data_IF_413611993828
#
_entry.id   IF_413611993828
#
_cell.length_a   1.000
_cell.length_b   1.000
_cell.length_c   1.000
_cell.angle_alpha   90.00
_cell.angle_beta   90.00
_cell.angle_gamma   90.00
#
_symmetry.space_group_name_H-M   'P 1'
#
loop_
_entity.id
_entity.type
_entity.pdbx_description
1 polymer ?
#
# COMPACT_ATOMS: atom_id res chain seq x y z
N UNK A 1 7.31 23.89 -10.17
CA UNK A 1 7.98 22.64 -9.82
C UNK A 1 7.68 22.13 -10.95
N UNK A 2 8.45 21.57 -11.81
CA UNK A 2 8.15 20.84 -12.84
C UNK A 2 8.56 19.16 -12.82
N UNK A 3 8.89 19.22 -11.06
CA UNK A 3 9.03 17.61 -11.10
C UNK A 3 8.42 16.63 -11.62
N UNK A 4 8.31 15.73 -12.03
CA UNK A 4 9.39 15.73 -13.31
C UNK A 4 9.20 15.03 -14.97
N UNK A 5 9.19 16.21 -15.66
CA UNK A 5 8.62 16.29 -17.02
C UNK A 5 9.78 15.09 -17.39
N UNK A 6 10.95 14.80 -16.80
CA UNK A 6 11.88 13.77 -17.75
C UNK A 6 12.60 13.32 -16.09
N UNK A 7 12.22 11.80 -16.25
CA UNK A 7 13.22 10.87 -15.89
C UNK A 7 14.62 10.31 -16.14
N UNK A 8 15.26 11.07 -16.84
CA UNK A 8 16.98 11.28 -17.56
C UNK A 8 16.93 10.15 -17.30
N UNK A 9 17.22 9.96 -15.66
CA UNK A 9 18.33 8.40 -14.93
C UNK A 9 17.54 7.36 -15.10
N UNK A 10 16.69 7.10 -15.63
CA UNK A 10 15.42 6.36 -15.30
C UNK A 10 15.49 5.78 -13.83
N UNK A 11 15.15 6.51 -12.63
CA UNK A 11 14.63 5.77 -11.85
C UNK A 11 13.96 5.35 -11.30
N UNK A 12 13.90 4.49 -10.24
CA UNK A 12 12.45 3.81 -9.46
C UNK A 12 12.24 4.56 -8.85
N UNK A 13 10.69 4.70 -9.13
CA UNK A 13 9.52 5.14 -8.30
C UNK A 13 10.26 5.94 -6.86
N UNK A 14 10.36 4.50 -5.57
CA UNK A 14 11.07 4.77 -4.53
C UNK A 14 12.73 5.65 -4.63
N UNK A 15 13.44 5.87 -5.58
CA UNK A 15 14.27 6.61 -5.76
C UNK A 15 13.69 7.45 -5.68
N UNK A 16 12.68 8.06 -6.70
CA UNK A 16 12.43 9.22 -6.79
C UNK A 16 11.97 9.63 -5.81
N UNK A 17 11.35 9.18 -5.00
CA UNK A 17 10.10 9.66 -3.97
C UNK A 17 10.92 9.85 -2.43
N UNK A 18 12.44 9.15 -2.61
CA UNK A 18 13.27 9.33 -1.64
C UNK A 18 13.96 10.48 -1.81
N UNK A 19 14.52 11.10 -2.95
CA UNK A 19 15.25 12.21 -3.41
C UNK A 19 14.29 13.55 -3.09
N UNK A 20 12.61 13.26 -3.23
CA UNK A 20 11.59 14.50 -3.72
C UNK A 20 11.85 15.01 -1.97
N UNK A 21 11.50 13.59 -0.75
CA UNK A 21 11.09 13.87 0.57
C UNK A 21 12.49 14.40 1.39
N UNK A 22 13.60 13.84 0.48
CA UNK A 22 14.80 15.05 1.03
C UNK A 22 15.10 16.43 1.09
N UNK A 23 14.61 16.43 -0.87
CA UNK A 23 14.53 17.78 -0.81
C UNK A 23 13.68 19.07 0.26
N UNK A 24 11.96 18.17 0.03
CA UNK A 24 10.93 18.86 0.70
C UNK A 24 11.41 19.07 2.56
N UNK A 25 12.09 17.90 2.79
CA UNK A 25 12.52 17.59 4.53
C UNK A 25 13.75 19.04 4.57
N UNK A 26 14.53 19.27 3.88
CA UNK A 26 15.53 20.57 3.80
C UNK A 26 15.10 21.68 3.48
N UNK A 27 14.27 21.65 2.65
CA UNK A 27 13.46 23.25 2.45
C UNK A 27 12.32 24.06 2.76
N UNK A 28 11.74 22.39 3.28
CA UNK A 28 10.24 22.96 3.94
C UNK A 28 10.42 23.36 5.17
N UNK A 29 9.59 24.54 5.83
CA UNK A 29 9.88 24.67 7.60
C UNK A 29 8.55 24.21 7.88
N UNK A 30 8.01 23.31 7.75
CA UNK A 30 6.67 22.63 8.15
C UNK A 30 7.39 21.31 8.92
N UNK A 31 8.96 20.39 8.10
CA UNK A 31 9.24 19.72 9.15
C UNK A 31 9.97 20.40 9.47
N UNK A 32 10.47 21.61 10.08
CA UNK A 32 11.33 21.58 11.48
C UNK A 32 10.80 21.12 12.66
N UNK A 33 9.81 20.15 12.54
CA UNK A 33 9.48 19.92 13.76
C UNK A 33 9.98 18.54 14.16
N UNK A 34 10.70 17.69 12.99
CA UNK A 34 11.02 16.86 12.81
C UNK A 34 12.36 16.32 13.46
N UNK A 35 12.82 15.80 14.58
CA UNK A 35 14.93 15.61 14.46
C UNK A 35 15.20 15.26 13.36
N UNK A 36 16.46 15.34 13.53
CA UNK A 36 17.08 14.81 12.00
C UNK A 36 17.08 13.50 12.20
N UNK A 37 17.41 12.61 12.99
CA UNK A 37 16.80 11.00 13.22
C UNK A 37 14.89 10.65 12.76
N UNK A 38 14.68 11.16 12.92
CA UNK A 38 12.81 11.12 12.87
C UNK A 38 13.26 11.22 11.27
N UNK A 39 14.11 12.74 10.64
CA UNK A 39 13.90 12.90 9.09
C UNK A 39 15.04 11.57 8.67
N UNK A 40 15.69 10.86 9.17
CA UNK A 40 16.52 10.02 8.48
C UNK A 40 15.49 8.41 8.95
N UNK A 41 14.73 8.09 9.87
CA UNK A 41 14.22 7.05 9.63
C UNK A 41 12.56 7.21 8.55
N UNK A 42 12.00 8.23 8.55
CA UNK A 42 10.87 8.64 7.29
C UNK A 42 11.58 8.03 6.09
N UNK A 43 12.88 9.13 5.37
CA UNK A 43 13.19 9.15 4.65
C UNK A 43 13.94 7.21 3.83
N UNK A 44 14.08 6.72 5.30
CA UNK A 44 14.62 5.00 5.28
C UNK A 44 13.23 4.45 4.75
N UNK A 45 12.00 4.66 5.31
CA UNK A 45 11.36 4.45 4.91
C UNK A 45 10.72 4.25 3.76
N UNK A 46 10.29 5.82 3.38
CA UNK A 46 10.38 5.90 1.39
C UNK A 46 11.20 5.24 1.12
N UNK A 47 12.53 5.31 1.41
CA UNK A 47 13.47 4.29 0.10
C UNK A 47 13.43 3.12 0.10
N UNK A 48 13.08 2.28 1.13
CA UNK A 48 13.13 1.01 1.21
C UNK A 48 11.58 -0.02 1.47
N UNK A 49 10.66 0.47 1.33
CA UNK A 49 8.75 0.13 1.73
C UNK A 49 8.73 -1.03 0.57
N UNK A 50 9.45 -1.12 -0.24
CA UNK A 50 9.59 -1.84 -1.75
C UNK A 50 10.56 -2.80 -1.48
N UNK A 51 11.14 -3.57 -0.33
CA UNK A 51 11.98 -4.41 -0.18
C UNK A 51 11.77 -4.82 1.32
N UNK A 52 11.30 -6.29 1.29
CA UNK A 52 10.80 -6.83 2.46
C UNK A 52 11.63 -7.19 3.76
N UNK A 53 12.91 -6.74 3.03
CA UNK A 53 14.47 -7.41 4.32
C UNK A 53 15.09 -5.95 5.22
N UNK A 54 14.56 -5.00 4.02
CA UNK A 54 14.74 -3.71 4.98
C UNK A 54 14.06 -3.55 6.27
N UNK A 55 14.30 -3.77 7.15
CA UNK A 55 13.93 -3.84 8.50
C UNK A 55 15.16 -2.66 9.61
N UNK A 56 15.83 -1.93 9.24
CA UNK A 56 16.59 -1.38 9.88
C UNK A 56 15.45 -0.22 10.88
N UNK A 57 14.25 0.28 10.38
CA UNK A 57 13.43 0.86 11.49
C UNK A 57 12.04 0.18 11.38
N UNK A 58 11.41 -0.09 12.66
CA UNK A 58 10.20 -0.25 12.79
C UNK A 58 9.65 0.57 11.67
N UNK A 59 9.64 1.86 11.69
CA UNK A 59 9.06 2.37 10.42
C UNK A 59 8.69 1.92 9.17
N UNK A 60 9.82 1.72 8.57
CA UNK A 60 9.83 1.26 7.21
C UNK A 60 8.87 -0.25 6.99
N UNK A 61 8.56 -1.00 8.46
CA UNK A 61 7.82 -2.82 8.31
C UNK A 61 6.22 -1.98 8.56
N UNK A 62 6.02 -0.61 9.13
CA UNK A 62 4.71 -0.08 9.09
C UNK A 62 4.36 0.36 7.86
N UNK A 63 5.02 1.13 6.98
CA UNK A 63 4.72 1.65 5.66
C UNK A 63 4.31 1.04 4.99
N UNK A 64 5.15 -0.14 4.78
CA UNK A 64 5.06 -1.29 3.83
C UNK A 64 3.95 -2.20 3.83
N UNK A 65 3.98 -2.33 5.65
CA UNK A 65 2.02 -3.15 5.61
C UNK A 65 1.33 -2.16 5.14
N UNK A 66 1.18 -1.19 5.62
CA UNK A 66 0.19 0.12 4.98
C UNK A 66 0.32 0.09 3.60
N UNK A 67 0.75 0.10 2.46
CA UNK A 67 0.97 0.06 1.33
C UNK A 67 -0.20 -1.13 0.69
N UNK A 68 0.82 -2.27 1.02
CA UNK A 68 0.03 -3.47 1.10
C UNK A 68 -1.31 -4.09 1.13
N UNK A 69 -1.50 -3.39 2.78
CA UNK A 69 -3.31 -3.62 3.35
C UNK A 69 -3.99 -2.75 2.01
N UNK A 70 -3.98 -1.79 1.20
CA UNK A 70 -4.26 -1.48 0.08
C UNK A 70 -4.42 -2.32 -0.64
N UNK A 71 -4.39 -2.96 -1.01
CA UNK A 71 -4.36 -4.16 -2.60
C UNK A 71 -5.19 -5.11 -1.84
N UNK A 72 -5.77 -5.21 -0.78
CA UNK A 72 -6.73 -6.13 -0.12
C UNK A 72 -8.11 -5.28 -0.44
N UNK A 73 -9.43 -6.68 0.51
CA UNK A 73 -10.29 -6.63 0.19
C UNK A 73 -11.43 -5.62 -0.82
N UNK A 74 -12.41 -4.81 -0.75
CA UNK A 74 -13.38 -5.20 -2.04
C UNK A 74 -12.45 -3.91 -2.71
N UNK A 75 -11.98 -2.92 -1.95
CA UNK A 75 -11.02 -1.36 -2.78
C UNK A 75 -9.87 -2.27 -3.55
N UNK A 76 -9.22 -2.98 -3.21
CA UNK A 76 -7.56 -3.74 -3.68
C UNK A 76 -8.32 -4.45 -4.88
N UNK A 77 -9.32 -5.28 -4.57
CA UNK A 77 -9.98 -5.53 -6.04
C UNK A 77 -10.46 -5.31 -7.08
N UNK A 78 -11.58 -3.83 -6.64
CA UNK A 78 -11.97 -2.91 -7.82
C UNK A 78 -10.79 -2.02 -8.30
N UNK A 79 -9.58 -1.68 -7.79
CA UNK A 79 -8.83 -1.36 -8.48
C UNK A 79 -7.96 -2.07 -9.38
N UNK A 80 -7.31 -3.41 -8.97
CA UNK A 80 -6.94 -4.55 -9.86
C UNK A 80 -7.91 -4.56 -10.86
N UNK A 81 -8.96 -4.45 -10.67
CA UNK A 81 -9.91 -4.99 -12.04
C UNK A 81 -10.30 -3.44 -13.12
N UNK A 82 -9.54 -2.48 -12.33
CA UNK A 82 -9.82 -1.53 -13.32
C UNK A 82 -8.39 -1.59 -13.63
N UNK A 83 -7.38 -1.61 -13.42
CA UNK A 83 -5.93 -1.38 -13.78
C UNK A 83 -5.45 -3.00 -15.03
N UNK A 84 -6.34 -3.81 -14.89
CA UNK A 84 -5.86 -5.26 -15.55
C UNK A 84 -7.24 -5.32 -16.49
N UNK A 85 -7.04 -5.20 -17.43
CA UNK A 85 -8.35 -5.23 -18.40
C UNK A 85 -8.06 -6.86 -18.89
N UNK A 86 -7.10 -7.59 -18.77
CA UNK A 86 -7.58 -8.98 -19.07
C UNK A 86 -7.71 -9.57 -18.21
N UNK A 87 -8.46 -10.62 -18.40
CA UNK A 87 -8.77 -11.36 -17.04
C UNK A 87 -7.39 -12.58 -16.61
N UNK A 88 -6.64 -12.96 -17.23
CA UNK A 88 -6.13 -13.77 -16.76
C UNK A 88 -4.75 -12.85 -15.76
N UNK A 89 -4.51 -11.37 -16.55
CA UNK A 89 -3.94 -10.43 -15.93
C UNK A 89 -4.21 -10.06 -14.33
N UNK A 90 -5.06 -9.94 -14.31
CA UNK A 90 -6.42 -9.93 -13.05
C UNK A 90 -6.01 -10.73 -12.33
N UNK A 91 -6.06 -12.13 -12.66
CA UNK A 91 -6.55 -13.23 -11.81
C UNK A 91 -4.89 -13.65 -11.25
N UNK A 92 -3.90 -13.31 -12.54
CA UNK A 92 -2.33 -13.63 -11.47
C UNK A 92 -1.92 -12.36 -10.32
N UNK A 93 -2.15 -10.83 -10.69
CA UNK A 93 -2.40 -10.36 -9.92
C UNK A 93 -2.86 -10.59 -8.49
N UNK A 94 -4.05 -10.91 -8.68
CA UNK A 94 -4.83 -11.43 -7.09
C UNK A 94 -4.14 -12.52 -6.62
N UNK A 95 -3.14 -13.37 -6.99
CA UNK A 95 -2.69 -14.34 -6.78
C UNK A 95 -1.39 -14.56 -6.20
N UNK A 96 -0.88 -13.18 -6.55
CA UNK A 96 0.31 -12.53 -6.41
C UNK A 96 0.33 -11.57 -4.87
N UNK A 97 -0.94 -11.30 -5.00
CA UNK A 97 -1.38 -10.63 -3.60
C UNK A 97 -1.38 -11.29 -2.42
N UNK A 98 -2.39 -11.85 -3.10
CA UNK A 98 -2.71 -13.51 -1.90
C UNK A 98 -0.98 -13.59 -1.42
N UNK A 99 0.07 -14.26 -2.18
CA UNK A 99 1.08 -14.56 -1.97
C UNK A 99 1.95 -13.55 -1.05
N UNK A 100 1.87 -12.43 -1.36
CA UNK A 100 2.49 -11.47 -0.37
C UNK A 100 1.38 -11.29 1.05
N UNK A 101 0.96 -11.76 1.51
CA UNK A 101 0.59 -12.11 2.87
C UNK A 101 1.45 -12.53 3.80
N UNK A 102 2.29 -13.48 3.07
CA UNK A 102 3.41 -13.47 4.29
C UNK A 102 4.27 -12.72 4.63
N UNK A 103 4.27 -11.48 3.76
CA UNK A 103 5.70 -10.68 4.16
C UNK A 103 4.52 -9.66 5.12
N UNK A 104 3.43 -9.53 5.63
CA UNK A 104 3.26 -8.80 6.32
C UNK A 104 3.99 -8.57 7.92
N UNK A 105 4.19 -7.81 8.15
CA UNK A 105 5.36 -8.11 9.70
C UNK A 105 4.58 -7.70 10.64
N UNK A 106 3.81 -6.38 10.80
CA UNK A 106 3.39 -5.66 12.14
C UNK A 106 2.18 -6.71 12.21
N UNK A 107 2.01 -7.16 13.49
CA UNK A 107 1.02 -7.75 14.29
C UNK A 107 -0.65 -6.72 13.97
N UNK A 108 -0.55 -5.65 14.02
CA UNK A 108 -2.15 -4.35 13.71
C UNK A 108 -2.18 -4.84 12.22
N UNK A 109 -1.21 -5.11 11.43
CA UNK A 109 -1.53 -5.24 9.80
C UNK A 109 -2.22 -6.91 10.09
N UNK A 110 -1.79 -7.96 10.41
CA UNK A 110 -2.52 -9.15 10.63
C UNK A 110 -3.48 -8.79 11.16
N UNK A 111 -3.72 -8.28 12.22
CA UNK A 111 -5.28 -8.38 13.02
C UNK A 111 -6.12 -7.64 11.98
N UNK A 112 -5.91 -6.29 11.19
CA UNK A 112 -6.65 -5.37 10.30
C UNK A 112 -6.94 -6.61 9.08
N UNK A 113 -6.39 -7.59 8.93
CA UNK A 113 -6.79 -8.44 7.53
C UNK A 113 -7.64 -9.82 7.86
N UNK A 114 -7.59 -9.94 8.86
CA UNK A 114 -8.64 -10.73 9.92
C UNK A 114 -9.79 -10.30 10.26
N UNK A 115 -9.67 -9.61 11.14
CA UNK A 115 -10.96 -8.63 11.48
C UNK A 115 -12.05 -8.01 10.28
N UNK A 116 -11.54 -7.86 9.46
CA UNK A 116 -11.82 -7.49 8.32
C UNK A 116 -11.90 -8.31 7.08
N UNK A 117 -11.48 -9.22 7.55
CA UNK A 117 -11.43 -10.40 6.08
C UNK A 117 -10.84 -9.83 4.83
N UNK A 118 -9.90 -9.45 4.78
CA UNK A 118 -9.75 -8.44 3.95
C UNK A 118 -8.96 -9.39 2.62
N UNK A 119 -8.77 -11.05 2.52
CA UNK A 119 -8.54 -12.00 1.72
C UNK A 119 -9.74 -12.66 1.05
N UNK A 120 -11.05 -12.33 1.55
CA UNK A 120 -12.46 -13.19 1.39
C UNK A 120 -12.50 -12.44 -0.29
N UNK A 121 -13.01 -11.12 -0.47
CA UNK A 121 -13.16 -10.71 -1.40
C UNK A 121 -11.86 -11.02 -2.70
N UNK A 122 -10.38 -11.11 -2.51
CA UNK A 122 -9.50 -11.86 -3.13
C UNK A 122 -9.67 -13.50 -3.92
N UNK A 123 -9.92 -14.02 -2.61
CA UNK A 123 -10.62 -15.71 -2.99
C UNK A 123 -11.65 -15.93 -3.91
N UNK A 124 -12.91 -14.78 -3.60
CA UNK A 124 -14.18 -14.82 -3.83
C UNK A 124 -14.07 -14.99 -5.97
N UNK A 125 -13.30 -13.65 -6.35
CA UNK A 125 -12.95 -12.90 -7.40
C UNK A 125 -12.25 -14.14 -8.20
N UNK A 126 -11.01 -15.06 -7.58
CA UNK A 126 -10.56 -15.51 -8.08
C UNK A 126 -10.67 -16.87 -8.57
N UNK A 127 -12.62 -17.69 -7.76
CA UNK A 127 -12.94 -18.46 -8.04
C UNK A 127 -14.26 -17.87 -9.37
N UNK A 128 -13.95 -16.96 -9.45
CA UNK A 128 -15.23 -16.57 -10.39
C UNK A 128 -16.77 -16.41 -9.78
N UNK A 129 -16.72 -15.92 -8.65
CA UNK A 129 -17.96 -15.96 -7.70
C UNK A 129 -17.54 -14.24 -7.62
N UNK A 130 -18.69 -13.38 -8.70
CA UNK A 130 -18.42 -12.19 -8.07
C UNK A 130 -18.53 -11.78 -6.23
N UNK A 131 -17.97 -10.92 -6.23
CA UNK A 131 -18.49 -10.51 -4.44
C UNK A 131 -19.41 -9.64 -4.87
N UNK A 132 -20.62 -10.42 -3.96
CA UNK A 132 -22.06 -9.66 -3.48
C UNK A 132 -21.67 -8.34 -2.93
N UNK A 133 -21.35 -6.90 -3.46
CA UNK A 133 -21.66 -5.86 -2.86
C UNK A 133 -23.30 -5.73 -2.15
N UNK A 134 -23.07 -6.14 -0.88
CA UNK A 134 -24.64 -6.34 -0.02
C UNK A 134 -23.75 -4.75 0.53
N UNK A 135 -24.30 -3.74 -0.29
CA UNK A 135 -24.25 -2.52 0.24
C UNK A 135 -25.27 -2.61 1.90
N UNK A 136 -24.13 -2.22 2.97
CA UNK A 136 -24.68 -2.11 4.20
C UNK A 136 -25.80 -0.95 4.20
N UNK A 137 -27.37 -1.83 4.09
CA UNK A 137 -28.12 -1.03 4.42
C UNK A 137 -28.79 -0.66 6.01
N UNK A 138 -28.14 0.16 6.77
CA UNK A 138 -28.24 0.95 8.02
C UNK A 138 -30.31 0.99 7.85
N UNK A 139 -30.70 -0.48 9.05
CA UNK A 139 -32.40 0.36 8.95
C UNK A 139 -32.14 1.44 9.76
N UNK A 140 -32.64 2.46 8.95
CA UNK A 140 -33.56 3.30 10.60
C UNK A 140 -34.52 2.75 10.92
N UNK A 141 -34.56 3.05 12.35
CA UNK A 141 -35.28 2.66 13.30
C UNK A 141 -36.78 3.83 12.91
N UNK A 142 -37.84 3.42 12.46
CA UNK A 142 -39.02 4.59 12.89
C UNK A 142 -39.25 4.51 14.36
N UNK A 143 -39.44 5.84 14.48
CA UNK A 143 -40.21 6.27 15.94
C UNK A 143 -40.65 5.73 16.95
#
# INVERSE_FOLDING_TARGET
MAEFNDNPDKLRHHELSYILAKEWSNQDREFDILSEEEKEEILYAVRYHWDDMAEDYPLANILRDADKLDMYGDIGVKRAREFYKDDNDFKNNLKDNLARVEKIKTRIAKKIIEENNLLGPLNTSLRGASPVITGRETKQSPE
#
